data_IF_223853199682
#
_entry.id   IF_223853199682
#
_cell.length_a   1.000
_cell.length_b   1.000
_cell.length_c   1.000
_cell.angle_alpha   90.00
_cell.angle_beta   90.00
_cell.angle_gamma   90.00
#
_symmetry.space_group_name_H-M   'P 1'
#
loop_
_entity.id
_entity.type
_entity.pdbx_description
1 polymer ?
#
# COMPACT_ATOMS: atom_id res chain seq x y z
N UNK A 1 -0.83 7.96 -34.74
CA UNK A 1 0.34 8.75 -33.82
C UNK A 1 0.29 10.25 -34.21
N UNK A 2 -0.09 11.03 -33.18
CA UNK A 2 0.00 12.73 -33.34
C UNK A 2 1.84 13.21 -33.06
N UNK A 3 1.98 14.03 -33.67
CA UNK A 3 2.90 14.84 -33.57
C UNK A 3 3.72 15.38 -32.21
N UNK A 4 2.57 15.60 -31.56
CA UNK A 4 2.48 16.51 -29.97
C UNK A 4 1.83 15.48 -29.46
N UNK A 5 2.51 15.58 -28.11
CA UNK A 5 2.34 14.59 -26.94
C UNK A 5 2.50 15.48 -25.37
N UNK A 6 1.64 15.30 -24.45
CA UNK A 6 1.47 15.56 -23.21
C UNK A 6 1.77 14.64 -22.42
N UNK A 7 1.89 14.96 -20.85
CA UNK A 7 1.98 14.25 -19.92
C UNK A 7 2.23 15.11 -18.46
N UNK A 8 1.85 14.50 -17.28
CA UNK A 8 2.03 14.94 -16.74
C UNK A 8 0.96 16.43 -15.78
N UNK A 9 0.90 17.71 -14.93
CA UNK A 9 0.23 18.54 -14.48
C UNK A 9 0.75 19.72 -13.86
N UNK A 10 0.01 20.96 -14.50
CA UNK A 10 0.80 22.02 -14.12
C UNK A 10 -0.50 22.97 -13.43
N UNK A 11 -0.37 24.08 -13.50
CA UNK A 11 -1.27 24.98 -12.83
C UNK A 11 -1.13 25.09 -10.84
N UNK A 12 -2.05 26.14 -10.98
CA UNK A 12 -2.07 26.63 -9.24
C UNK A 12 -2.15 25.81 -8.57
N UNK A 13 -1.41 25.31 -7.39
CA UNK A 13 -1.09 23.73 -6.60
C UNK A 13 -0.41 22.76 -7.18
N UNK A 14 0.10 22.47 -8.00
CA UNK A 14 0.85 21.38 -8.58
C UNK A 14 2.31 21.98 -7.60
N UNK A 15 2.83 21.22 -6.90
CA UNK A 15 3.90 20.25 -6.29
C UNK A 15 4.52 19.30 -6.33
N UNK A 16 5.82 19.58 -6.76
CA UNK A 16 6.96 18.23 -6.66
C UNK A 16 6.35 17.38 -8.03
N UNK A 17 5.75 18.13 -8.92
CA UNK A 17 5.76 17.66 -10.36
C UNK A 17 5.20 18.78 -11.41
N UNK A 18 5.78 17.71 -12.57
CA UNK A 18 6.02 18.92 -13.85
C UNK A 18 4.89 18.43 -15.11
N UNK A 19 4.85 19.53 -16.12
CA UNK A 19 3.97 19.24 -16.98
C UNK A 19 5.00 19.21 -18.33
N UNK A 20 4.96 18.06 -19.29
CA UNK A 20 5.85 18.23 -20.59
C UNK A 20 5.15 18.05 -21.49
N UNK A 21 5.24 18.87 -22.97
CA UNK A 21 4.47 18.67 -24.36
C UNK A 21 5.99 18.15 -24.83
N UNK A 22 6.29 17.25 -25.85
CA UNK A 22 6.74 16.87 -26.78
C UNK A 22 6.07 16.93 -28.24
N UNK A 23 6.70 17.93 -29.24
CA UNK A 23 6.78 17.97 -30.38
C UNK A 23 7.65 17.55 -30.96
N UNK A 24 7.74 16.54 -31.79
CA UNK A 24 8.49 15.67 -33.32
C UNK A 24 8.36 16.93 -34.33
N UNK A 25 9.61 16.89 -34.88
CA UNK A 25 9.62 18.04 -35.71
C UNK A 25 10.53 17.04 -36.89
N UNK A 26 10.73 18.17 -38.14
CA UNK A 26 12.20 18.07 -39.79
C UNK A 26 13.14 18.64 -39.18
N UNK A 27 13.68 19.56 -38.02
CA UNK A 27 14.97 20.18 -37.87
C UNK A 27 15.90 19.26 -36.62
N UNK A 28 17.06 18.98 -37.20
CA UNK A 28 17.51 18.27 -36.05
C UNK A 28 18.50 19.11 -34.84
N UNK A 29 18.07 18.64 -34.07
CA UNK A 29 18.65 19.00 -32.77
C UNK A 29 17.10 18.84 -31.98
N UNK A 30 17.52 18.72 -30.41
CA UNK A 30 16.39 18.76 -29.32
C UNK A 30 16.48 20.68 -28.81
N UNK A 31 14.97 21.30 -29.08
CA UNK A 31 15.21 22.31 -28.47
C UNK A 31 14.05 22.36 -26.90
N UNK A 32 14.56 22.67 -26.12
CA UNK A 32 14.20 22.96 -24.92
C UNK A 32 13.72 24.20 -24.28
N UNK A 33 12.51 24.79 -23.75
CA UNK A 33 11.98 25.74 -23.10
C UNK A 33 11.90 24.90 -22.07
N UNK A 34 12.61 25.13 -20.90
CA UNK A 34 12.33 25.32 -19.42
C UNK A 34 11.29 26.31 -18.87
N UNK A 35 10.59 26.14 -18.12
CA UNK A 35 10.10 26.96 -17.28
C UNK A 35 10.31 26.49 -15.64
N UNK A 36 11.05 26.46 -14.52
CA UNK A 36 11.05 25.96 -13.58
C UNK A 36 11.12 26.86 -12.61
N UNK A 37 10.04 26.54 -11.19
CA UNK A 37 10.56 26.92 -9.89
C UNK A 37 12.10 26.90 -9.23
N UNK A 38 12.49 25.42 -10.00
CA UNK A 38 14.12 25.86 -9.65
C UNK A 38 15.24 25.64 -9.99
N UNK A 39 14.79 26.65 -11.44
CA UNK A 39 15.51 26.41 -12.62
C UNK A 39 16.73 27.07 -12.22
N UNK A 40 16.87 27.85 -11.58
CA UNK A 40 18.23 28.51 -11.05
C UNK A 40 19.68 27.59 -10.68
N UNK A 41 18.58 26.53 -9.95
CA UNK A 41 19.74 26.14 -9.12
C UNK A 41 20.05 24.34 -9.98
N UNK A 42 19.24 23.64 -10.33
CA UNK A 42 18.70 23.01 -10.73
C UNK A 42 18.44 22.55 -12.61
N UNK A 43 17.91 23.76 -13.42
CA UNK A 43 17.63 24.08 -14.81
C UNK A 43 18.78 22.93 -15.61
N UNK A 44 20.47 23.13 -15.46
CA UNK A 44 20.87 22.30 -16.60
C UNK A 44 20.83 21.10 -15.99
N UNK A 45 20.59 20.45 -15.05
CA UNK A 45 20.30 18.82 -14.79
C UNK A 45 19.34 18.47 -15.60
N UNK A 46 17.90 19.27 -15.13
CA UNK A 46 16.77 18.85 -16.21
C UNK A 46 17.01 18.53 -16.76
N UNK A 47 17.09 20.01 -18.21
CA UNK A 47 17.47 19.88 -19.25
C UNK A 47 18.54 18.14 -20.11
N UNK A 48 19.23 18.34 -19.31
CA UNK A 48 20.31 17.24 -19.54
C UNK A 48 19.29 15.65 -19.16
N UNK A 49 18.85 15.63 -18.14
CA UNK A 49 18.29 14.55 -18.15
C UNK A 49 17.09 13.92 -19.28
N UNK A 50 16.48 15.39 -19.86
CA UNK A 50 15.02 15.10 -20.72
C UNK A 50 15.92 14.92 -22.07
N UNK A 51 17.33 15.92 -22.05
CA UNK A 51 17.96 15.11 -23.18
C UNK A 51 18.56 13.64 -23.68
N UNK A 52 18.53 12.95 -22.30
CA UNK A 52 19.42 11.80 -22.35
C UNK A 52 18.53 10.68 -22.60
N UNK A 53 17.24 11.00 -21.89
CA UNK A 53 15.89 10.33 -22.21
C UNK A 53 15.44 10.34 -23.47
N UNK A 54 15.72 11.27 -24.61
CA UNK A 54 15.28 11.18 -25.65
C UNK A 54 15.79 10.70 -26.38
N UNK A 55 17.05 10.95 -26.16
CA UNK A 55 18.38 9.92 -27.31
C UNK A 55 17.83 8.77 -26.18
N UNK A 56 17.68 8.26 -25.80
CA UNK A 56 17.34 6.86 -25.13
C UNK A 56 16.52 6.35 -26.26
N UNK A 57 15.16 7.05 -26.19
CA UNK A 57 14.16 6.66 -27.06
C UNK A 57 14.29 6.21 -28.88
N UNK A 58 15.67 7.23 -28.97
CA UNK A 58 16.12 7.81 -30.27
C UNK A 58 15.31 8.76 -30.85
N UNK A 59 15.39 9.83 -29.89
CA UNK A 59 14.60 11.23 -30.83
C UNK A 59 15.55 12.48 -30.64
N UNK A 60 15.92 12.50 -31.55
CA UNK A 60 16.97 13.59 -31.80
C UNK A 60 16.48 14.72 -32.84
N UNK A 61 15.26 14.87 -32.91
CA UNK A 61 14.75 15.88 -33.69
C UNK A 61 13.21 16.55 -32.88
N UNK A 62 13.19 16.94 -31.62
CA UNK A 62 12.27 17.41 -30.88
C UNK A 62 12.16 18.75 -30.49
N UNK A 63 11.05 19.71 -30.17
CA UNK A 63 10.69 20.95 -29.47
C UNK A 63 10.04 19.98 -28.08
N UNK A 64 10.93 20.80 -27.10
CA UNK A 64 10.26 20.47 -25.28
C UNK A 64 9.66 21.48 -25.40
N UNK A 65 8.89 21.69 -24.54
CA UNK A 65 8.07 22.73 -23.56
C UNK A 65 8.01 21.81 -21.85
N UNK A 66 8.32 22.52 -20.94
CA UNK A 66 8.82 21.46 -19.37
C UNK A 66 8.21 22.90 -18.51
N UNK A 67 7.16 22.75 -18.23
CA UNK A 67 6.57 23.43 -16.79
C UNK A 67 7.00 22.56 -15.66
N UNK A 68 8.15 22.95 -14.89
CA UNK A 68 8.35 22.55 -13.63
C UNK A 68 8.09 23.34 -12.33
N UNK A 69 7.60 22.37 -11.25
CA UNK A 69 6.88 22.76 -10.07
C UNK A 69 7.53 22.12 -8.88
N UNK A 70 9.26 21.70 -9.45
CA UNK A 70 10.24 21.29 -8.43
C UNK A 70 10.09 20.00 -8.02
N UNK A 71 9.71 19.34 -9.43
CA UNK A 71 9.52 17.24 -9.69
C UNK A 71 10.97 17.19 -9.55
N UNK A 72 11.17 15.84 -8.91
CA UNK A 72 12.43 15.46 -8.89
C UNK A 72 12.69 13.88 -10.09
N UNK A 73 14.29 14.08 -10.47
CA UNK A 73 14.67 13.53 -11.58
C UNK A 73 13.50 12.11 -12.06
N UNK A 74 12.96 11.32 -10.88
CA UNK A 74 12.04 10.27 -11.17
C UNK A 74 11.12 10.41 -11.90
N UNK A 75 10.54 11.92 -11.20
CA UNK A 75 8.96 12.15 -11.73
C UNK A 75 9.56 12.72 -13.42
N UNK A 76 10.25 13.35 -13.18
CA UNK A 76 10.49 14.14 -14.59
C UNK A 76 10.70 12.56 -15.92
N UNK A 77 11.42 11.65 -15.85
CA UNK A 77 11.62 10.53 -16.28
C UNK A 77 10.15 9.79 -16.41
N UNK A 78 9.46 10.00 -15.50
CA UNK A 78 8.50 9.01 -15.79
C UNK A 78 7.16 9.97 -16.83
N UNK A 79 6.84 11.41 -16.43
CA UNK A 79 6.71 12.14 -17.28
C UNK A 79 6.94 12.56 -18.98
N UNK A 80 8.11 12.19 -19.00
CA UNK A 80 8.83 12.45 -20.49
C UNK A 80 8.49 10.65 -20.96
N UNK A 81 8.87 9.78 -20.40
CA UNK A 81 8.50 8.39 -20.85
C UNK A 81 7.21 8.34 -21.16
N UNK A 82 6.41 8.85 -20.69
CA UNK A 82 4.42 8.59 -20.71
C UNK A 82 4.21 9.69 -21.95
N UNK A 83 4.72 10.79 -22.37
CA UNK A 83 4.65 11.43 -23.82
C UNK A 83 5.44 11.21 -24.68
N UNK A 84 6.78 10.25 -24.85
CA UNK A 84 7.26 9.86 -25.73
C UNK A 84 6.53 8.54 -26.38
N UNK A 85 6.00 7.66 -25.27
CA UNK A 85 5.16 6.42 -25.59
C UNK A 85 3.44 6.43 -26.60
N UNK A 86 3.55 8.01 -26.30
CA UNK A 86 2.19 8.25 -26.91
C UNK A 86 2.38 8.88 -28.56
N UNK A 87 3.73 9.31 -28.67
CA UNK A 87 4.09 9.80 -29.98
C UNK A 87 5.12 8.43 -30.79
N UNK A 88 5.58 7.59 -29.97
CA UNK A 88 6.59 6.57 -31.05
C UNK A 88 5.88 4.76 -30.21
N UNK A 89 6.03 3.90 -31.04
CA UNK A 89 5.37 2.58 -30.88
C UNK A 89 6.77 1.88 -30.42
N UNK A 90 7.27 2.00 -29.08
CA UNK A 90 8.19 1.18 -28.41
C UNK A 90 8.11 0.12 -27.15
N UNK A 91 8.89 -0.59 -26.81
CA UNK A 91 8.96 -1.56 -25.41
C UNK A 91 10.21 -1.14 -24.87
N UNK A 92 11.03 -0.37 -24.97
CA UNK A 92 12.03 0.50 -24.41
C UNK A 92 11.86 0.95 -23.03
N UNK A 93 12.21 1.02 -22.32
CA UNK A 93 11.93 1.44 -20.86
C UNK A 93 13.12 1.98 -20.13
N UNK A 94 12.54 3.33 -19.94
CA UNK A 94 13.77 4.41 -19.18
C UNK A 94 13.91 4.01 -17.88
N UNK A 95 14.70 3.42 -16.80
CA UNK A 95 14.16 3.16 -15.80
C UNK A 95 15.23 3.66 -15.01
N UNK A 96 14.80 4.75 -13.95
CA UNK A 96 16.02 5.04 -12.89
C UNK A 96 16.88 3.88 -11.86
N UNK A 97 17.91 4.33 -11.52
CA UNK A 97 18.44 3.42 -10.68
C UNK A 97 17.38 2.63 -9.50
N UNK A 98 17.89 1.49 -8.83
CA UNK A 98 17.34 0.84 -7.87
C UNK A 98 17.63 1.09 -6.58
N UNK A 99 17.38 1.85 -5.80
CA UNK A 99 18.09 2.39 -4.56
C UNK A 99 18.23 1.54 -3.58
N UNK A 100 19.18 1.50 -2.61
CA UNK A 100 19.74 0.48 -1.67
C UNK A 100 18.64 0.13 -0.58
N UNK A 101 18.06 1.39 -0.08
CA UNK A 101 17.08 1.14 0.87
C UNK A 101 15.90 0.52 0.03
N UNK A 102 15.33 0.39 -1.14
CA UNK A 102 14.33 -0.32 -1.64
C UNK A 102 14.29 -1.53 -2.27
N UNK A 103 15.67 -2.57 -1.59
CA UNK A 103 16.08 -3.68 -1.67
C UNK A 103 15.15 -4.92 -0.70
N UNK A 104 14.87 -3.82 0.77
CA UNK A 104 14.34 -4.50 1.60
C UNK A 104 13.06 -5.81 0.99
N UNK A 105 12.94 -6.46 2.14
CA UNK A 105 11.63 -7.86 1.47
C UNK A 105 11.28 -7.67 3.11
N UNK A 106 9.17 -8.09 3.27
CA UNK A 106 8.90 -8.01 4.13
C UNK A 106 7.98 -9.64 4.31
N UNK A 107 7.59 -10.15 5.59
CA UNK A 107 7.09 -11.33 5.90
C UNK A 107 5.91 -11.83 5.65
N UNK A 108 5.18 -12.85 5.65
CA UNK A 108 3.73 -13.40 5.87
C UNK A 108 3.47 -11.90 6.90
N UNK A 109 4.01 -12.60 8.24
CA UNK A 109 3.11 -11.75 9.49
C UNK A 109 3.98 -10.49 9.64
N UNK A 110 4.42 -9.34 9.11
CA UNK A 110 4.49 -8.38 9.26
C UNK A 110 3.15 -7.55 9.34
N UNK A 111 3.68 -6.43 10.29
CA UNK A 111 2.58 -5.38 11.20
C UNK A 111 2.41 -4.97 10.19
N UNK A 112 0.70 -4.72 10.08
CA UNK A 112 0.18 -3.53 9.11
C UNK A 112 -1.30 -2.64 9.48
N UNK A 113 -0.68 -2.28 10.29
CA UNK A 113 -1.59 -1.69 11.71
C UNK A 113 -2.11 -0.89 10.70
N UNK A 114 -1.11 0.06 10.37
CA UNK A 114 -1.72 1.52 9.00
C UNK A 114 -0.60 1.38 7.99
N UNK A 115 -2.19 1.53 7.19
CA UNK A 115 -1.39 1.54 5.56
C UNK A 115 -1.99 3.10 4.80
N UNK A 116 -0.76 4.11 4.31
CA UNK A 116 -1.36 4.73 4.04
C UNK A 116 -1.53 4.99 2.25
N UNK A 117 -2.81 5.00 1.76
CA UNK A 117 -3.29 5.43 0.51
C UNK A 117 -2.59 6.64 -0.07
N UNK A 118 -1.95 6.34 -1.00
CA UNK A 118 -1.87 7.74 -2.04
C UNK A 118 -1.79 7.77 -3.66
N UNK A 119 -2.47 8.74 -4.28
CA UNK A 119 -2.51 8.23 -5.83
C UNK A 119 -1.18 8.39 -6.11
N UNK A 120 -1.57 7.61 -6.87
CA UNK A 120 -0.23 6.99 -7.81
C UNK A 120 0.79 7.82 -9.00
N UNK A 121 -0.82 8.83 -9.24
CA UNK A 121 -0.53 9.94 -10.16
C UNK A 121 0.06 11.52 -9.65
N UNK A 122 -0.16 11.90 -8.41
CA UNK A 122 0.33 12.71 -7.20
C UNK A 122 1.40 12.33 -6.76
N UNK A 123 3.10 12.85 -7.16
CA UNK A 123 3.83 12.58 -6.44
C UNK A 123 4.25 13.25 -4.94
N UNK A 124 3.62 14.47 -5.11
CA UNK A 124 4.37 15.69 -3.88
C UNK A 124 3.29 14.27 -2.59
N UNK A 125 2.71 13.46 -2.90
CA UNK A 125 1.96 13.18 -1.80
C UNK A 125 2.71 12.09 -1.20
N UNK A 126 3.88 11.44 -2.06
CA UNK A 126 4.40 10.25 -1.84
C UNK A 126 5.75 10.48 -1.42
N UNK A 127 6.28 11.51 -1.62
CA UNK A 127 8.03 11.88 -1.50
C UNK A 127 8.04 11.86 -0.04
N UNK A 128 7.10 11.92 0.82
CA UNK A 128 7.07 12.38 2.51
C UNK A 128 6.90 11.51 2.79
N UNK A 129 6.07 10.45 2.15
CA UNK A 129 4.73 9.37 2.77
C UNK A 129 6.13 8.62 4.06
N UNK A 130 6.59 8.29 3.60
CA UNK A 130 7.72 7.53 4.66
C UNK A 130 7.84 7.75 6.08
N UNK A 131 8.49 9.47 5.88
CA UNK A 131 9.11 9.66 7.39
C UNK A 131 7.47 9.88 8.33
N UNK A 132 6.45 9.53 7.91
CA UNK A 132 5.80 9.34 8.81
C UNK A 132 5.14 8.03 9.34
N UNK A 133 6.16 7.17 9.31
CA UNK A 133 6.69 5.79 9.48
C UNK A 133 5.24 4.98 9.31
N UNK A 134 4.33 5.33 8.57
CA UNK A 134 3.02 3.57 8.06
C UNK A 134 4.10 2.36 8.02
N UNK A 135 2.57 1.50 8.49
CA UNK A 135 3.67 0.28 8.29
C UNK A 135 3.71 -0.25 6.80
N UNK A 136 2.72 0.15 6.02
CA UNK A 136 3.12 0.16 4.50
C UNK A 136 2.63 1.53 3.90
N UNK A 137 2.60 1.71 2.58
CA UNK A 137 2.81 2.50 1.74
C UNK A 137 1.73 1.86 0.35
N UNK A 138 0.21 2.55 0.07
CA UNK A 138 0.02 2.08 -1.09
C UNK A 138 0.03 2.95 -2.05
N UNK A 139 0.65 3.28 -3.22
CA UNK A 139 0.55 3.62 -4.10
C UNK A 139 -0.64 3.14 -5.22
N UNK A 140 -1.44 3.82 -5.77
CA UNK A 140 -2.89 3.50 -5.51
C UNK A 140 -2.77 3.60 -7.46
N UNK A 141 -3.28 2.50 -7.75
CA UNK A 141 -3.73 2.98 -10.13
C UNK A 141 -4.88 2.63 -9.76
N UNK A 142 -5.99 2.28 -8.62
CA UNK A 142 -7.41 2.39 -9.45
C UNK A 142 -7.83 3.78 -8.84
N UNK A 143 -9.16 4.23 -8.24
CA UNK A 143 -10.19 4.80 -7.95
C UNK A 143 -9.54 6.40 -8.27
N UNK A 144 -8.59 6.46 -7.60
CA UNK A 144 -7.70 7.53 -7.41
C UNK A 144 -7.18 8.03 -8.28
N UNK A 145 -7.26 7.56 -9.34
CA UNK A 145 -6.22 8.16 -10.76
C UNK A 145 -7.62 7.78 -11.44
N UNK A 146 -7.49 9.12 -12.47
CA UNK A 146 -8.23 9.08 -13.60
C UNK A 146 -8.47 8.41 -14.80
N UNK A 147 -8.98 7.59 -15.21
CA UNK A 147 -8.89 6.72 -16.79
C UNK A 147 -7.51 6.88 -17.35
N UNK A 148 -7.79 8.12 -18.07
CA UNK A 148 -6.54 9.12 -19.12
C UNK A 148 -5.08 8.77 -18.26
N UNK A 149 -5.47 9.19 -16.86
CA UNK A 149 -3.76 9.20 -16.21
C UNK A 149 -3.55 7.83 -15.66
N UNK A 150 -3.73 6.73 -16.25
CA UNK A 150 -3.89 5.62 -15.39
C UNK A 150 -2.29 5.27 -16.72
N UNK A 151 -2.05 5.50 -17.17
CA UNK A 151 -0.78 5.22 -18.20
C UNK A 151 -0.09 5.59 -17.60
N UNK A 152 0.08 6.83 -17.44
CA UNK A 152 1.34 7.85 -16.70
C UNK A 152 1.44 7.29 -15.29
N UNK A 153 0.26 7.13 -14.84
CA UNK A 153 0.59 6.71 -13.18
C UNK A 153 1.34 5.22 -13.14
N UNK A 154 1.10 4.22 -13.83
CA UNK A 154 2.24 2.81 -14.08
C UNK A 154 3.74 3.32 -14.32
N UNK A 155 3.85 4.31 -14.91
CA UNK A 155 5.32 4.58 -14.74
C UNK A 155 5.58 5.84 -13.69
N UNK A 156 4.88 6.21 -13.27
CA UNK A 156 5.22 7.07 -12.03
C UNK A 156 5.35 6.12 -11.17
N UNK A 157 4.38 4.84 -10.58
CA UNK A 157 4.55 4.21 -9.56
C UNK A 157 6.00 3.16 -9.78
N UNK A 158 6.21 2.87 -11.27
CA UNK A 158 7.22 2.34 -11.49
C UNK A 158 8.30 2.91 -11.12
N UNK A 159 8.78 3.95 -11.15
CA UNK A 159 9.96 4.67 -10.91
C UNK A 159 10.08 5.21 -9.19
N UNK A 160 8.95 5.90 -8.90
CA UNK A 160 8.68 5.73 -7.34
C UNK A 160 9.22 4.05 -6.55
N UNK A 161 8.56 3.25 -6.79
CA UNK A 161 9.41 2.06 -6.28
C UNK A 161 10.63 1.27 -6.15
N UNK A 162 11.48 2.41 -7.46
CA UNK A 162 12.65 2.10 -7.50
C UNK A 162 13.68 3.64 -6.83
N UNK A 163 13.39 4.75 -6.46
CA UNK A 163 13.71 5.73 -6.21
C UNK A 163 13.26 6.37 -5.26
N UNK A 164 12.36 6.33 -4.54
CA UNK A 164 11.62 6.96 -3.11
C UNK A 164 12.11 6.15 -2.31
N UNK A 165 12.48 6.30 -1.17
CA UNK A 165 12.68 6.13 0.22
C UNK A 165 11.65 5.89 0.98
N UNK A 166 11.36 4.53 1.02
CA UNK A 166 9.99 4.28 2.12
C UNK A 166 9.93 4.03 3.05
N UNK A 167 11.22 4.28 3.96
CA UNK A 167 12.01 4.64 5.54
C UNK A 167 11.27 2.84 5.96
N UNK A 168 11.41 2.11 5.24
CA UNK A 168 11.07 0.10 5.99
C UNK A 168 9.43 0.22 5.96
N UNK A 169 8.68 1.18 5.31
CA UNK A 169 7.27 1.29 5.26
C UNK A 169 7.27 0.07 3.98
N UNK A 170 6.28 -0.89 4.33
CA UNK A 170 5.54 -2.20 3.42
C UNK A 170 5.46 -1.43 1.90
N UNK A 171 6.08 -1.79 0.69
CA UNK A 171 5.55 -0.97 -0.41
C UNK A 171 4.48 -1.91 -0.90
N UNK A 172 3.39 -1.12 -1.09
CA UNK A 172 2.06 -1.59 -1.29
C UNK A 172 1.83 -1.36 -2.57
N UNK A 173 0.92 -2.08 -3.50
CA UNK A 173 0.28 -1.18 -5.04
C UNK A 173 -1.03 -1.92 -4.86
N UNK A 174 -2.08 -0.66 -5.19
CA UNK A 174 -3.05 -1.19 -5.51
C UNK A 174 -3.19 -1.04 -6.74
N UNK A 175 -3.60 -2.09 -7.44
CA UNK A 175 -4.04 -2.41 -9.05
C UNK A 175 -5.05 -2.38 -9.59
N UNK A 176 -5.69 -2.33 -10.81
CA UNK A 176 -7.11 -1.83 -10.93
C UNK A 176 -7.67 -2.93 -11.00
N UNK A 177 -8.79 -3.35 -11.41
CA UNK A 177 -9.56 -4.15 -11.07
C UNK A 177 -9.37 -5.59 -12.01
N UNK A 178 -9.48 -6.54 -11.71
CA UNK A 178 -9.06 -7.69 -12.60
C UNK A 178 -10.30 -7.57 -13.94
N UNK A 179 -9.99 -8.18 -14.85
CA UNK A 179 -8.80 -8.51 -15.78
C UNK A 179 -8.07 -6.77 -16.18
N UNK A 180 -8.49 -5.98 -15.91
CA UNK A 180 -7.34 -4.75 -16.76
C UNK A 180 -6.17 -4.45 -15.33
N UNK A 181 -6.35 -4.86 -14.48
CA UNK A 181 -4.94 -4.76 -13.19
C UNK A 181 -4.05 -5.62 -13.51
N UNK A 182 -4.19 -6.68 -14.09
CA UNK A 182 -2.97 -7.61 -15.08
C UNK A 182 -1.82 -6.88 -15.87
N UNK A 183 -2.34 -6.05 -16.00
CA UNK A 183 -1.58 -4.85 -17.11
C UNK A 183 -0.39 -4.13 -16.30
N UNK A 184 -1.24 -4.00 -15.05
CA UNK A 184 -0.74 -2.99 -14.00
C UNK A 184 0.69 -3.68 -13.30
N UNK A 185 0.48 -5.17 -13.48
CA UNK A 185 2.05 -6.10 -13.03
C UNK A 185 3.42 -5.97 -13.69
N UNK A 186 2.68 -6.14 -15.07
CA UNK A 186 4.26 -5.80 -15.88
C UNK A 186 4.89 -4.25 -15.06
N UNK A 187 4.19 -3.53 -15.02
CA UNK A 187 4.92 -2.61 -14.35
C UNK A 187 5.51 -2.16 -12.94
N UNK A 188 4.76 -3.32 -12.01
CA UNK A 188 5.51 -3.06 -10.58
C UNK A 188 6.01 -4.77 -10.16
N UNK A 189 5.87 -5.31 -10.73
CA UNK A 189 6.43 -7.00 -10.52
C UNK A 189 8.21 -7.31 -10.59
N UNK A 190 8.80 -6.40 -11.94
CA UNK A 190 10.14 -6.73 -11.67
C UNK A 190 10.89 -5.16 -11.10
N UNK A 191 10.19 -4.87 -9.97
CA UNK A 191 10.55 -3.70 -9.55
C UNK A 191 10.58 -3.41 -7.80
N UNK A 192 10.51 -4.94 -7.67
CA UNK A 192 10.54 -5.20 -5.56
C UNK A 192 9.34 -4.13 -5.02
N UNK A 193 7.95 -4.22 -6.13
CA UNK A 193 6.74 -4.44 -4.83
C UNK A 193 6.85 -5.39 -4.03
N UNK A 194 6.68 -5.45 -2.66
CA UNK A 194 6.37 -6.10 -1.60
C UNK A 194 4.56 -6.90 -1.71
N UNK A 195 3.28 -6.01 -2.15
CA UNK A 195 2.17 -7.22 -1.84
C UNK A 195 1.29 -5.99 -2.64
N UNK A 196 0.73 -6.43 -3.24
CA UNK A 196 -0.65 -6.47 -4.37
C UNK A 196 -1.89 -6.00 -3.54
N UNK A 197 -2.70 -5.04 -3.39
CA UNK A 197 -3.92 -5.04 -3.13
C UNK A 197 -4.58 -5.23 -4.73
N UNK A 198 -5.33 -6.28 -4.49
CA UNK A 198 -6.39 -6.57 -5.37
C UNK A 198 -7.57 -6.11 -5.42
N UNK A 199 -8.28 -5.10 -5.69
CA UNK A 199 -9.59 -4.13 -5.50
C UNK A 199 -10.82 -5.25 -6.21
N UNK A 200 -12.01 -4.74 -5.35
CA UNK A 200 -13.30 -5.72 -5.87
C UNK A 200 -13.64 -7.14 -6.61
N UNK A 201 -12.28 -7.77 -5.19
CA UNK A 201 -12.58 -9.06 -5.53
C UNK A 201 -13.81 -10.20 -5.10
N UNK A 202 -14.30 -10.39 -5.61
CA UNK A 202 -15.44 -11.77 -5.93
C UNK A 202 -15.64 -13.21 -5.97
N UNK A 203 -13.78 -13.69 -6.08
CA UNK A 203 -13.52 -15.06 -6.26
C UNK A 203 -12.28 -15.67 -6.43
N UNK A 204 -12.19 -16.61 -5.85
CA UNK A 204 -10.71 -17.37 -5.88
C UNK A 204 -9.64 -17.24 -7.35
N UNK A 205 -10.90 -17.40 -8.25
CA UNK A 205 -10.24 -17.11 -9.70
C UNK A 205 -9.88 -15.93 -9.85
N UNK A 206 -10.09 -14.55 -9.88
CA UNK A 206 -9.51 -13.42 -9.79
C UNK A 206 -7.98 -13.48 -8.88
N UNK A 207 -7.77 -14.39 -7.79
CA UNK A 207 -6.22 -14.43 -7.24
C UNK A 207 -5.59 -15.76 -7.81
N UNK A 208 -5.67 -16.59 -8.81
CA UNK A 208 -4.95 -17.46 -9.64
C UNK A 208 -4.96 -16.66 -10.82
N UNK A 209 -5.76 -15.99 -11.11
CA UNK A 209 -5.51 -14.65 -12.62
C UNK A 209 -3.88 -14.32 -11.89
N UNK A 210 -3.99 -13.34 -11.37
CA UNK A 210 -2.93 -12.40 -10.42
C UNK A 210 -1.62 -13.61 -10.71
N UNK A 211 -1.92 -14.51 -9.52
CA UNK A 211 -1.00 -15.39 -8.86
C UNK A 211 0.31 -16.01 -10.25
N UNK A 212 -0.98 -16.47 -11.44
CA UNK A 212 0.06 -16.78 -12.66
C UNK A 212 0.43 -15.80 -13.17
N UNK A 213 0.14 -14.53 -13.76
CA UNK A 213 0.56 -13.49 -13.98
C UNK A 213 2.02 -13.00 -13.09
N UNK A 214 1.92 -12.80 -11.96
CA UNK A 214 3.04 -12.95 -10.99
C UNK A 214 3.84 -13.89 -11.31
N UNK A 215 3.81 -15.35 -11.56
CA UNK A 215 4.74 -16.20 -11.75
C UNK A 215 5.32 -15.82 -13.03
N UNK A 216 4.60 -15.42 -14.15
CA UNK A 216 5.10 -15.44 -15.57
C UNK A 216 6.18 -14.09 -15.36
N UNK A 217 5.65 -13.25 -14.82
CA UNK A 217 7.08 -12.18 -14.41
C UNK A 217 7.74 -12.76 -13.69
N UNK A 218 8.29 -13.29 -12.74
CA UNK A 218 8.74 -13.35 -12.18
C UNK A 218 9.66 -14.24 -12.90
N UNK A 219 9.51 -15.35 -13.37
CA UNK A 219 10.30 -16.36 -14.30
C UNK A 219 11.04 -15.68 -15.78
N UNK A 220 10.31 -14.52 -15.65
CA UNK A 220 10.91 -13.77 -17.22
C UNK A 220 12.26 -13.01 -16.08
N UNK A 221 11.73 -12.33 -15.66
CA UNK A 221 12.43 -11.64 -14.67
C UNK A 221 13.38 -11.67 -13.67
N UNK A 222 13.48 -13.76 -13.20
CA UNK A 222 14.56 -14.15 -12.95
C UNK A 222 14.12 -13.28 -11.24
N UNK A 223 12.73 -13.36 -10.52
CA UNK A 223 12.77 -12.71 -9.86
C UNK A 223 12.33 -14.06 -8.22
N UNK A 224 13.40 -14.33 -7.57
CA UNK A 224 12.86 -15.23 -6.59
C UNK A 224 11.93 -14.95 -5.07
N UNK A 225 11.80 -13.76 -5.11
CA UNK A 225 11.68 -12.98 -3.54
C UNK A 225 9.85 -13.14 -3.68
N UNK A 226 9.05 -13.37 -2.38
CA UNK A 226 7.84 -13.33 -2.51
C UNK A 226 6.95 -11.94 -2.58
N UNK A 227 5.85 -12.11 -3.39
CA UNK A 227 5.06 -11.57 -3.93
C UNK A 227 3.72 -11.56 -2.75
N UNK A 228 3.29 -10.82 -1.97
CA UNK A 228 2.32 -10.85 -1.06
C UNK A 228 0.79 -10.75 -1.87
N UNK A 229 0.21 -11.31 -1.84
CA UNK A 229 -1.80 -10.16 -1.81
C UNK A 229 -2.37 -9.92 -0.36
N UNK A 230 -3.08 -9.42 -0.82
CA UNK A 230 -4.27 -8.21 -0.07
C UNK A 230 -5.30 -8.07 -1.00
N UNK A 231 -6.39 -9.01 -1.20
CA UNK A 231 -7.91 -8.80 -1.63
C UNK A 231 -8.35 -7.61 -0.53
N UNK A 232 -9.34 -6.98 -1.84
CA UNK A 232 -10.35 -5.84 -0.97
C UNK A 232 -11.26 -5.99 -1.12
N UNK A 233 -12.24 -6.62 -0.54
CA UNK A 233 -14.03 -7.03 -0.32
C UNK A 233 -14.60 -5.94 -0.57
N UNK A 234 -15.09 -5.43 -1.35
CA UNK A 234 -16.15 -4.30 -1.54
C UNK A 234 -17.38 -4.72 -2.21
N UNK A 235 -18.22 -6.04 -1.93
CA UNK A 235 -19.53 -6.28 -2.95
C UNK A 235 -20.10 -7.35 -1.57
N UNK A 236 -20.86 -7.26 -1.65
CA UNK A 236 -22.01 -8.50 -1.62
C UNK A 236 -21.53 -9.92 -1.67
N UNK A 237 -21.18 -9.75 -3.04
CA UNK A 237 -20.64 -11.49 -3.08
C UNK A 237 -19.25 -11.45 -2.76
N UNK A 238 -18.38 -10.61 -2.88
CA UNK A 238 -16.76 -10.75 -2.21
C UNK A 238 -17.22 -11.23 -0.40
N UNK A 239 -18.40 -10.58 -0.01
CA UNK A 239 -18.45 -10.43 1.58
C UNK A 239 -18.88 -12.08 1.70
N UNK A 240 -19.68 -12.95 0.76
CA UNK A 240 -20.14 -14.45 0.73
C UNK A 240 -18.54 -14.98 0.72
N UNK A 241 -17.80 -15.18 -0.40
CA UNK A 241 -17.13 -15.62 -0.76
C UNK A 241 -15.74 -15.22 -0.40
N UNK A 242 -15.84 -14.59 1.08
CA UNK A 242 -14.19 -13.83 1.95
C UNK A 242 -13.29 -15.12 2.10
N UNK A 243 -14.05 -16.29 2.57
CA UNK A 243 -13.18 -17.61 2.96
C UNK A 243 -12.70 -17.97 1.60
N UNK A 244 -13.43 -18.41 0.63
CA UNK A 244 -12.85 -18.81 -0.81
C UNK A 244 -11.25 -18.34 -1.30
N UNK A 245 -11.75 -16.82 -1.50
CA UNK A 245 -10.84 -15.69 -1.79
C UNK A 245 -9.57 -16.21 -0.29
N UNK A 246 -9.79 -15.64 0.79
CA UNK A 246 -8.91 -15.88 1.37
C UNK A 246 -7.97 -16.97 1.66
N UNK A 247 -8.74 -18.10 1.20
CA UNK A 247 -7.74 -19.61 1.27
C UNK A 247 -7.43 -20.10 -0.70
N UNK A 248 -7.57 -18.50 -1.18
CA UNK A 248 -7.31 -18.84 -3.03
C UNK A 248 -5.55 -19.70 -2.72
N UNK A 249 -4.76 -18.85 -2.23
CA UNK A 249 -3.42 -18.89 -1.93
C UNK A 249 -1.71 -18.61 -0.99
N UNK A 250 -1.11 -19.50 -0.97
CA UNK A 250 -0.05 -19.29 0.37
C UNK A 250 0.13 -18.15 0.51
N UNK A 251 0.46 -17.14 -0.65
CA UNK A 251 0.51 -15.85 -0.87
C UNK A 251 -0.32 -14.93 -0.58
N UNK A 252 -1.51 -15.44 -0.57
CA UNK A 252 -2.28 -14.18 0.49
C UNK A 252 -1.69 -14.15 1.80
N UNK A 253 -1.63 -12.64 2.42
CA UNK A 253 -1.25 -12.50 3.73
C UNK A 253 -2.37 -11.62 4.67
N UNK A 254 -3.50 -11.19 4.09
CA UNK A 254 -4.34 -10.23 4.64
C UNK A 254 -5.63 -9.89 3.99
N UNK A 255 -6.68 -9.89 4.24
CA UNK A 255 -8.30 -9.92 3.51
C UNK A 255 -8.28 -8.46 4.04
N UNK A 256 -8.72 -7.52 2.94
CA UNK A 256 -8.86 -5.89 3.44
C UNK A 256 -10.65 -5.74 2.90
N UNK A 257 -11.54 -4.79 3.82
CA UNK A 257 -12.90 -4.44 3.43
C UNK A 257 -12.66 -3.39 2.87
N UNK A 258 -13.64 -3.11 1.90
CA UNK A 258 -13.71 -1.62 1.51
C UNK A 258 -15.20 -1.07 1.77
N UNK A 259 -15.27 -0.03 2.98
CA UNK A 259 -17.38 -0.11 2.58
C UNK A 259 -17.56 0.89 2.38
N UNK A 260 -16.74 1.97 1.44
CA UNK A 260 -17.63 2.68 0.57
C UNK A 260 -18.42 1.84 -0.55
N UNK A 261 -17.48 1.12 -1.33
CA UNK A 261 -18.13 0.23 -2.34
C UNK A 261 -19.39 -0.81 -1.94
N UNK A 262 -18.56 -1.43 -0.44
CA UNK A 262 -19.60 -2.46 -0.39
C UNK A 262 -21.12 -1.27 -0.01
N UNK A 263 -20.89 -0.28 0.76
CA UNK A 263 -22.36 0.03 0.92
C UNK A 263 -22.91 0.68 -0.13
N UNK A 264 -22.16 1.23 -1.09
CA UNK A 264 -22.70 1.73 -2.36
C UNK A 264 -23.78 0.28 -3.15
N UNK A 265 -22.65 -0.90 -3.14
CA UNK A 265 -23.00 -2.53 -3.60
C UNK A 265 -24.41 -3.10 -3.14
N UNK A 266 -24.76 -2.69 -1.82
CA UNK A 266 -25.61 -3.45 -1.07
C UNK A 266 -26.80 -2.17 -0.85
N UNK A 267 -26.97 -1.07 -1.69
CA UNK A 267 -27.60 0.29 -1.78
C UNK A 267 -28.02 0.77 -0.45
N UNK A 268 -27.35 0.78 0.59
CA UNK A 268 -26.70 1.76 1.98
C UNK A 268 -26.17 2.90 1.77
N UNK A 269 -26.16 3.15 3.07
CA UNK A 269 -24.91 4.73 3.52
C UNK A 269 -24.22 3.99 4.41
N UNK A 270 -22.85 4.66 4.05
CA UNK A 270 -22.22 4.46 5.40
C UNK A 270 -22.42 5.18 6.32
N UNK A 271 -22.71 4.68 7.80
CA UNK A 271 -22.77 5.52 9.09
C UNK A 271 -21.62 5.27 10.14
N UNK A 272 -21.53 6.63 10.68
CA UNK A 272 -20.66 6.38 11.84
C UNK A 272 -21.15 5.20 13.23
N UNK A 273 -22.28 4.34 13.42
CA UNK A 273 -22.18 3.33 14.15
C UNK A 273 -22.08 1.82 13.58
N UNK A 274 -22.04 1.99 11.94
CA UNK A 274 -21.69 0.65 11.60
C UNK A 274 -22.16 -0.20 11.51
N UNK A 275 -23.53 0.15 12.10
CA UNK A 275 -24.46 -1.47 11.54
C UNK A 275 -25.17 -2.14 10.57
N UNK A 276 -24.73 -1.26 9.42
CA UNK A 276 -24.92 -1.79 8.14
C UNK A 276 -23.83 -2.33 7.58
N UNK A 277 -22.46 -2.23 7.94
CA UNK A 277 -21.41 -2.93 7.51
C UNK A 277 -21.21 -4.10 8.63
N UNK A 278 -21.52 -4.65 9.92
CA UNK A 278 -21.31 -4.89 10.88
C UNK A 278 -21.07 -6.58 10.58
N UNK A 279 -22.29 -7.16 9.71
CA UNK A 279 -22.26 -8.36 8.99
C UNK A 279 -21.04 -8.64 8.52
N UNK A 280 -20.51 -7.90 7.55
CA UNK A 280 -19.84 -7.80 6.22
C UNK A 280 -18.13 -7.34 7.18
N UNK A 281 -17.96 -6.96 8.16
CA UNK A 281 -16.78 -7.09 8.90
C UNK A 281 -16.55 -8.14 9.39
N UNK A 282 -17.78 -8.49 10.26
CA UNK A 282 -17.57 -10.12 10.86
C UNK A 282 -17.06 -10.97 9.85
N UNK A 283 -18.15 -11.20 8.81
CA UNK A 283 -17.66 -12.60 7.43
C UNK A 283 -15.54 -12.24 7.24
N UNK A 284 -15.54 -10.71 6.74
CA UNK A 284 -14.46 -10.67 6.62
C UNK A 284 -13.17 -11.09 7.73
N UNK A 285 -13.59 -11.07 9.16
CA UNK A 285 -12.46 -11.15 10.11
C UNK A 285 -12.48 -12.70 10.12
N UNK A 286 -13.90 -13.31 10.48
CA UNK A 286 -13.73 -14.99 10.14
C UNK A 286 -13.26 -15.47 9.42
N UNK A 287 -13.41 -15.54 7.92
CA UNK A 287 -12.65 -15.39 6.55
C UNK A 287 -11.03 -15.64 6.56
N UNK A 288 -10.36 -14.21 7.18
CA UNK A 288 -9.34 -13.84 7.16
C UNK A 288 -8.85 -14.78 8.08
N UNK A 289 -9.60 -14.65 9.64
CA UNK A 289 -8.83 -15.86 10.63
C UNK A 289 -8.53 -17.52 10.60
N UNK A 290 -9.85 -17.62 9.61
CA UNK A 290 -9.77 -19.29 9.78
C UNK A 290 -9.16 -19.47 8.34
N UNK A 291 -8.60 -18.81 7.40
CA UNK A 291 -7.44 -18.72 6.72
C UNK A 291 -6.42 -18.69 7.36
N UNK A 292 -5.92 -17.81 8.47
CA UNK A 292 -4.77 -17.81 9.42
C UNK A 292 -4.10 -16.47 8.44
N UNK A 293 -4.78 -15.38 7.69
CA UNK A 293 -4.42 -14.40 7.50
C UNK A 293 -4.93 -13.38 8.56
N UNK A 294 -4.47 -12.06 8.09
CA UNK A 294 -4.33 -10.45 8.85
C UNK A 294 -5.97 -9.70 7.84
N UNK A 295 -6.78 -9.70 8.99
CA UNK A 295 -8.26 -9.22 8.84
C UNK A 295 -7.29 -7.49 9.02
N UNK A 296 -7.90 -6.65 7.66
CA UNK A 296 -8.15 -5.39 7.91
C UNK A 296 -9.18 -4.24 7.74
N UNK A 297 -9.38 -3.25 8.02
CA UNK A 297 -10.40 -2.52 8.04
C UNK A 297 -10.68 -1.50 7.21
N UNK A 298 -11.45 -0.65 6.88
CA UNK A 298 -11.77 0.09 5.56
C UNK A 298 -10.80 1.17 6.41
N UNK A 299 -10.95 2.29 5.22
CA UNK A 299 -9.67 3.65 5.64
C UNK A 299 -11.15 4.29 6.56
N UNK A 300 -10.95 5.44 7.54
CA UNK A 300 -11.79 6.22 7.77
C UNK A 300 -11.89 7.87 7.11
N UNK A 301 -12.98 8.54 6.77
CA UNK A 301 -12.99 9.21 5.39
C UNK A 301 -12.78 10.26 5.88
N UNK A 302 -13.09 11.25 7.20
CA UNK A 302 -13.09 12.03 8.00
C UNK A 302 -11.80 12.69 8.41
N UNK A 303 -10.77 13.52 7.62
CA UNK A 303 -9.59 13.56 8.29
C UNK A 303 -9.59 14.49 9.31
N UNK A 304 -10.21 15.46 9.57
CA UNK A 304 -10.46 16.09 10.76
C UNK A 304 -10.45 15.56 12.01
N UNK A 305 -11.70 14.58 12.25
CA UNK A 305 -12.16 14.20 13.65
C UNK A 305 -11.60 13.08 13.96
N UNK A 306 -10.36 13.43 14.55
CA UNK A 306 -10.02 12.18 14.95
C UNK A 306 -10.12 11.38 16.30
N UNK A 307 -10.96 12.24 16.49
CA UNK A 307 -11.80 11.31 18.44
C UNK A 307 -12.83 10.62 17.34
N UNK A 308 -13.34 10.82 16.66
CA UNK A 308 -14.40 9.81 15.78
C UNK A 308 -13.46 8.60 14.89
N UNK A 309 -12.25 8.82 14.76
CA UNK A 309 -11.38 7.51 14.28
C UNK A 309 -11.08 7.02 15.07
N UNK A 310 -10.62 7.76 16.68
CA UNK A 310 -9.96 6.96 17.54
C UNK A 310 -11.18 5.92 18.16
N UNK A 311 -12.66 6.05 18.12
CA UNK A 311 -13.49 5.25 18.20
C UNK A 311 -13.99 4.12 17.53
N UNK A 312 -13.55 4.83 15.91
CA UNK A 312 -13.41 3.67 14.87
C UNK A 312 -12.35 2.30 15.17
N UNK A 313 -10.79 2.87 15.39
CA UNK A 313 -9.99 2.51 15.90
C UNK A 313 -10.42 0.93 16.95
N UNK A 314 -11.17 1.85 17.90
CA UNK A 314 -11.46 0.98 19.48
C UNK A 314 -12.70 0.08 18.96
N UNK A 315 -13.20 0.10 17.94
CA UNK A 315 -14.66 -0.82 17.15
C UNK A 315 -13.68 -1.91 16.62
N UNK A 316 -12.90 -1.78 15.87
CA UNK A 316 -12.66 -2.20 14.26
C UNK A 316 -11.42 -3.34 15.29
N UNK A 317 -10.49 -2.75 16.39
CA UNK A 317 -10.01 -3.66 17.58
C UNK A 317 -10.97 -4.92 18.24
N UNK A 318 -11.92 -4.34 18.33
CA UNK A 318 -12.71 -5.27 19.39
C UNK A 318 -13.75 -5.91 18.14
N UNK A 319 -13.52 -5.76 17.03
CA UNK A 319 -14.25 -7.06 15.89
C UNK A 319 -13.11 -7.72 15.78
N UNK A 320 -11.86 -7.82 15.91
CA UNK A 320 -11.25 -8.80 15.33
C UNK A 320 -10.33 -8.19 14.63
N UNK A 321 -10.03 -7.08 13.90
CA UNK A 321 -9.20 -6.50 12.58
C UNK A 321 -7.80 -6.26 13.60
N UNK A 322 -6.36 -6.25 12.74
CA UNK A 322 -5.64 -6.17 12.62
C UNK A 322 -4.94 -4.61 12.27
N UNK A 323 -5.56 -3.92 11.70
CA UNK A 323 -5.49 -2.48 11.26
C UNK A 323 -6.50 -1.95 10.28
N UNK A 324 -6.45 -1.04 10.06
CA UNK A 324 -6.95 0.07 9.22
C UNK A 324 -6.41 0.74 7.75
N UNK A 325 -6.79 1.27 6.71
CA UNK A 325 -6.37 2.44 6.15
C UNK A 325 -6.39 3.34 6.60
N UNK A 326 -5.20 4.26 5.72
CA UNK A 326 -5.43 5.68 6.42
C UNK A 326 -4.84 6.75 5.22
N UNK A 327 -6.14 7.64 4.95
CA UNK A 327 -6.31 8.61 3.83
C UNK A 327 -5.23 10.14 4.34
N UNK A 328 -4.70 9.86 5.24
CA UNK A 328 -3.60 11.12 5.75
C UNK A 328 -2.88 10.80 7.16
N UNK A 329 -1.42 11.66 6.66
CA UNK A 329 -0.57 11.12 7.90
C UNK A 329 -1.01 11.02 9.37
N UNK A 330 -1.85 12.08 9.62
CA UNK A 330 -2.31 12.67 11.34
C UNK A 330 -2.64 11.31 11.25
N UNK A 331 -3.65 10.45 10.61
CA UNK A 331 -4.20 9.37 11.23
C UNK A 331 -3.64 8.08 11.70
N UNK A 332 -2.04 8.00 11.19
CA UNK A 332 -1.35 6.98 11.52
C UNK A 332 -1.11 6.90 13.06
N UNK A 333 -0.53 7.77 13.58
CA UNK A 333 -0.07 7.75 15.20
C UNK A 333 -1.49 7.60 16.02
N UNK A 334 -2.54 7.83 15.27
CA UNK A 334 -4.30 7.56 16.64
C UNK A 334 -4.53 6.19 16.00
N UNK A 335 -3.61 5.48 14.78
CA UNK A 335 -4.07 3.78 14.34
C UNK A 335 -3.34 2.90 15.32
N UNK A 336 -2.05 3.52 15.15
CA UNK A 336 -0.85 2.81 16.26
C UNK A 336 -1.22 2.99 17.93
N UNK A 337 -1.25 3.90 18.09
CA UNK A 337 -1.52 4.12 19.49
C UNK A 337 -2.73 2.81 20.10
N UNK A 338 -4.02 2.71 19.36
CA UNK A 338 -5.08 2.24 19.53
C UNK A 338 -5.37 1.01 19.25
N UNK A 339 -4.74 0.06 18.21
CA UNK A 339 -3.91 -1.10 17.93
C UNK A 339 -3.33 -1.33 18.76
N UNK A 340 -2.11 -0.76 19.57
CA UNK A 340 -1.38 -1.54 20.19
C UNK A 340 -2.39 -1.57 21.34
N UNK A 341 -1.90 -3.00 22.26
CA UNK A 341 -2.26 -3.00 23.65
C UNK A 341 -2.00 -1.95 24.53
N UNK A 342 -3.14 -1.64 25.56
CA UNK A 342 -2.33 -0.63 26.32
C UNK A 342 -1.92 -1.44 27.59
N UNK A 343 -1.72 -0.56 29.03
CA UNK A 343 -0.76 -0.85 30.12
C UNK A 343 -1.64 -2.03 30.38
N UNK A 344 -3.20 -1.67 30.48
CA UNK A 344 -4.24 -2.83 31.50
C UNK A 344 -4.32 -4.75 30.85
N UNK A 345 -4.55 -4.33 29.30
CA UNK A 345 -3.97 -5.30 28.90
C UNK A 345 -2.97 -6.39 28.98
N UNK A 346 -1.83 -5.46 29.16
CA UNK A 346 -0.48 -6.01 28.97
C UNK A 346 -0.44 -6.53 30.40
N UNK A 347 -0.79 -5.94 31.58
CA UNK A 347 -0.65 -6.17 32.78
C UNK A 347 -1.74 -7.60 32.99
N UNK A 348 -2.67 -7.63 32.51
CA UNK A 348 -3.57 -8.43 32.56
C UNK A 348 -3.02 -9.61 31.70
N UNK A 349 -2.65 -9.45 30.66
CA UNK A 349 -1.64 -10.83 30.11
C UNK A 349 -0.50 -11.25 30.92
N UNK A 350 0.06 -10.28 31.20
CA UNK A 350 1.53 -11.32 32.49
C UNK A 350 0.65 -11.80 33.21
N UNK A 351 -0.15 -11.30 34.15
CA UNK A 351 -0.77 -12.44 34.98
C UNK A 351 -1.05 -13.66 34.47
N UNK A 352 -1.83 -13.85 33.55
CA UNK A 352 -2.66 -15.00 32.91
C UNK A 352 -1.43 -15.65 32.44
N UNK A 353 -0.11 -15.22 32.12
CA UNK A 353 1.29 -16.07 31.03
C UNK A 353 2.04 -16.55 32.28
N UNK A 354 2.03 -15.70 33.49
CA UNK A 354 2.75 -16.23 34.90
C UNK A 354 1.77 -17.34 35.96
N UNK A 355 0.65 -17.37 35.91
CA UNK A 355 -0.43 -18.08 36.02
C UNK A 355 0.01 -19.36 35.71
N UNK A 356 -0.18 -19.17 34.60
CA UNK A 356 -0.15 -20.58 33.32
C UNK A 356 1.17 -21.49 33.11
N UNK A 357 2.20 -20.60 33.18
CA UNK A 357 3.44 -21.45 33.79
C UNK A 357 3.90 -21.69 34.58
N UNK A 358 3.29 -21.35 35.63
CA UNK A 358 3.66 -21.95 37.56
C UNK A 358 2.38 -22.93 37.30
N UNK A 359 1.54 -23.31 36.62
CA UNK A 359 0.68 -24.11 37.39
C UNK A 359 1.35 -25.71 36.34
N UNK A 360 1.82 -25.32 35.11
CA UNK A 360 2.64 -26.08 34.34
C UNK A 360 3.61 -26.49 35.01
N UNK A 361 4.77 -26.03 35.72
CA UNK A 361 5.62 -26.39 36.02
C UNK A 361 5.52 -26.99 37.45
N UNK A 362 4.27 -26.91 38.33
CA UNK A 362 3.23 -27.75 39.15
C UNK A 362 2.24 -28.81 38.58
N UNK A 363 2.32 -29.15 37.28
CA UNK A 363 1.67 -30.39 36.89
C UNK A 363 0.08 -29.96 36.99
N UNK A 364 -0.38 -29.01 36.99
CA UNK A 364 -1.66 -28.34 37.22
C UNK A 364 -2.05 -28.07 35.77
N UNK A 365 -3.17 -28.51 35.08
CA UNK A 365 -3.74 -28.36 34.16
C UNK A 365 -4.76 -27.74 34.03
N UNK A 366 -5.28 -27.32 35.02
CA UNK A 366 -6.29 -26.18 35.00
C UNK A 366 -5.91 -24.91 36.09
N UNK A 367 -5.43 -23.74 35.52
CA UNK A 367 -5.06 -22.73 36.42
C UNK A 367 -6.37 -21.66 36.79
N UNK A 368 -6.47 -21.08 37.97
CA UNK A 368 -7.36 -20.26 38.74
C UNK A 368 -6.65 -18.84 38.75
N UNK A 369 -7.00 -17.75 38.18
CA UNK A 369 -6.99 -16.40 38.79
C UNK A 369 -8.02 -15.87 39.77
N UNK A 370 -7.79 -15.90 40.64
CA UNK A 370 -8.67 -15.25 41.25
C UNK A 370 -9.79 -16.34 40.97
N UNK A 371 -11.13 -15.80 40.62
CA UNK A 371 -12.28 -15.88 40.98
C UNK A 371 -12.64 -17.09 39.73
N UNK A 372 -11.78 -17.00 38.56
CA UNK A 372 -11.51 -17.35 37.22
C UNK A 372 -10.65 -18.26 36.77
N UNK A 373 -11.36 -19.66 35.78
CA UNK A 373 -10.61 -20.66 35.28
C UNK A 373 -9.82 -20.24 34.04
N UNK A 374 -8.82 -20.33 34.31
CA UNK A 374 -7.70 -19.75 32.61
C UNK A 374 -7.77 -20.81 32.14
N UNK A 375 -8.27 -20.91 31.03
CA UNK A 375 -8.42 -22.12 29.73
C UNK A 375 -7.19 -21.59 28.55
N UNK A 376 -6.90 -23.33 27.85
CA UNK A 376 -5.53 -22.85 26.97
C UNK A 376 -6.17 -21.39 26.10
N UNK A 377 -7.31 -21.36 25.47
CA UNK A 377 -7.87 -20.29 24.79
C UNK A 377 -7.06 -18.62 25.38
N UNK A 378 -7.64 -18.55 26.81
CA UNK A 378 -7.30 -17.42 27.44
C UNK A 378 -6.18 -17.05 27.80
N UNK A 379 -5.04 -18.47 27.74
CA UNK A 379 -3.54 -18.77 27.65
C UNK A 379 -2.97 -18.06 26.23
N UNK A 380 -3.28 -18.51 25.31
CA UNK A 380 -3.12 -17.87 24.16
C UNK A 380 -3.21 -16.70 23.46
N UNK A 381 -4.36 -15.94 24.25
CA UNK A 381 -4.86 -14.68 23.98
C UNK A 381 -3.85 -14.00 24.24
N UNK A 382 -3.63 -14.40 25.73
CA UNK A 382 -2.53 -13.47 26.55
C UNK A 382 -1.34 -13.62 25.86
N UNK A 383 -0.78 -14.18 25.40
CA UNK A 383 0.69 -15.03 24.54
C UNK A 383 0.60 -13.90 23.51
N UNK A 384 -0.23 -13.49 22.73
CA UNK A 384 -0.32 -13.16 21.37
C UNK A 384 -0.15 -11.28 22.11
N UNK A 385 -0.80 -11.01 23.13
CA UNK A 385 -0.92 -9.24 23.63
C UNK A 385 0.64 -8.62 24.08
N UNK A 386 1.06 -9.93 24.84
CA UNK A 386 2.27 -10.10 25.06
C UNK A 386 3.32 -10.28 23.75
N UNK A 387 3.61 -10.72 23.19
CA UNK A 387 4.08 -11.03 21.77
C UNK A 387 3.88 -9.53 21.42
N UNK A 388 2.69 -9.07 20.86
CA UNK A 388 2.76 -7.87 20.00
C UNK A 388 3.00 -6.52 20.89
N UNK A 389 2.99 -6.66 22.25
CA UNK A 389 3.30 -5.58 22.90
C UNK A 389 5.16 -5.39 23.21
N UNK A 390 5.76 -6.60 22.93
CA UNK A 390 7.07 -7.18 22.82
C UNK A 390 7.65 -6.38 21.11
N UNK A 391 7.20 -6.61 20.50
CA UNK A 391 7.33 -6.31 18.72
C UNK A 391 7.28 -5.10 18.92
N UNK A 392 6.42 -3.90 19.35
CA UNK A 392 6.00 -3.09 19.32
C UNK A 392 7.16 -1.97 20.49
N UNK A 393 7.85 -2.62 21.03
CA UNK A 393 8.57 -1.71 21.93
C UNK A 393 7.95 -1.73 23.00
N UNK A 394 6.47 -2.07 23.55
CA UNK A 394 5.53 -1.71 24.78
C UNK A 394 6.18 -2.10 25.67
N UNK A 395 6.59 -3.16 25.73
CA UNK A 395 7.02 -4.45 26.42
C UNK A 395 8.64 -4.48 26.29
N UNK A 396 9.35 -5.25 27.38
CA UNK A 396 10.97 -5.69 26.91
C UNK A 396 10.89 -6.94 26.67
N UNK A 397 11.63 -7.66 25.91
CA UNK A 397 12.12 -9.33 25.69
C UNK A 397 11.67 -9.78 27.04
N UNK A 398 12.51 -9.71 28.42
CA UNK A 398 13.11 -10.13 29.21
C UNK A 398 11.48 -9.77 30.48
N UNK A 399 10.74 -9.63 30.43
CA UNK A 399 9.47 -8.86 31.39
C UNK A 399 9.34 -9.24 32.40
N UNK A 400 9.71 -11.21 31.89
CA UNK A 400 9.41 -12.03 33.24
C UNK A 400 10.71 -11.81 34.12
N UNK A 401 11.83 -11.55 33.61
CA UNK A 401 13.07 -11.30 34.30
C UNK A 401 12.97 -10.20 35.62
N UNK A 402 12.26 -9.26 35.05
CA UNK A 402 12.23 -8.24 35.94
C UNK A 402 10.67 -8.04 37.38
N UNK A 403 11.06 -8.97 37.65
CA UNK A 403 10.01 -9.75 38.89
C UNK A 403 10.79 -9.71 40.26
#
# INVERSE_FOLDING_TARGET
MGNIATSGNKGKGVRSDCFITIELTDKEGIDIQLQSKVGVIFGEEIIKEIKDILNYFGITKAKVHLEDSGALAFIIAARVEAAVKQLIQTDKEYLPELIEENKYHTTKDHNRFSRLYLPGNTPSLMINAGIHKPDGIILDLEDSVAPDKKAEARLLVRNALRQLNFYGAERMVRINQVPKGLDDLDFIIPHNVNLILIPKCESAGQIHQVNKKIDELKSKHNIKDPVWLMPIIESALGVINAYEIASAADNVVSLAIGLEDYTADIGTRRTNEGTESFFARSQVVNAARAARIQPIDSVFSDVADMEALKQNVLRSKALGFDGMGCIHPRQIAVVHENFAPDKAEIEKAKKIVNAFIEANEKGLGVVSLGTKMIDPPVVKRAQNTINLAVNMGKLQKNWREEI
#
